data_IF_612290556730
#
_entry.id   IF_612290556730
#
_cell.length_a   1.000
_cell.length_b   1.000
_cell.length_c   1.000
_cell.angle_alpha   90.00
_cell.angle_beta   90.00
_cell.angle_gamma   90.00
#
_symmetry.space_group_name_H-M   'P 1'
#
loop_
_entity.id
_entity.type
_entity.pdbx_description
1 polymer ?
#
# COMPACT_ATOMS: atom_id res chain seq x y z
N UNK A 1 -11.41 -11.79 -14.44
CA UNK A 1 -10.39 -11.04 -15.44
C UNK A 1 -8.53 -11.42 -15.46
N UNK A 2 -8.39 -12.75 -14.88
CA UNK A 2 -7.49 -13.56 -14.52
C UNK A 2 -7.06 -14.39 -15.30
N UNK A 3 -6.16 -14.32 -16.01
CA UNK A 3 -5.52 -15.76 -16.54
C UNK A 3 -5.40 -17.05 -16.30
N UNK A 4 -5.34 -18.35 -16.60
CA UNK A 4 -5.16 -19.20 -15.92
C UNK A 4 -3.92 -19.22 -15.06
N UNK A 5 -3.91 -20.08 -13.72
CA UNK A 5 -2.66 -20.09 -13.29
C UNK A 5 -1.72 -18.47 -12.50
N UNK A 6 -3.01 -17.55 -12.87
CA UNK A 6 -3.13 -16.22 -12.31
C UNK A 6 -2.95 -15.94 -11.07
N UNK A 7 -2.38 -14.64 -10.38
CA UNK A 7 -2.38 -14.85 -9.14
C UNK A 7 -3.18 -13.32 -8.59
N UNK A 8 -4.11 -13.49 -7.87
CA UNK A 8 -4.67 -12.24 -6.53
C UNK A 8 -3.85 -11.64 -5.87
N UNK A 9 -4.08 -10.83 -6.06
CA UNK A 9 -2.47 -10.03 -5.02
C UNK A 9 -3.65 -9.05 -3.54
N UNK A 10 -3.96 -9.36 -2.84
CA UNK A 10 -4.72 -8.38 -1.87
C UNK A 10 -4.16 -7.69 -0.29
N UNK A 11 -3.71 -6.49 -0.81
CA UNK A 11 -2.66 -6.31 -0.21
C UNK A 11 -3.93 -5.12 0.82
N UNK A 12 -4.68 -4.72 0.75
CA UNK A 12 -5.35 -3.27 1.59
C UNK A 12 -7.02 -3.74 1.66
N UNK A 13 -7.18 -2.92 3.01
CA UNK A 13 -8.71 -3.24 3.79
C UNK A 13 -9.46 -1.57 3.32
N UNK A 14 -9.01 -0.50 2.35
CA UNK A 14 -9.23 0.71 2.59
C UNK A 14 -10.90 0.82 2.34
N UNK A 15 -11.28 -0.37 1.83
CA UNK A 15 -12.70 -0.46 1.71
C UNK A 15 -13.78 -0.93 2.29
N UNK A 16 -13.20 -1.73 3.43
CA UNK A 16 -13.71 -2.64 4.43
C UNK A 16 -12.98 -3.89 3.50
N UNK A 17 -13.47 -5.09 5.13
CA UNK A 17 -13.00 -6.23 4.86
C UNK A 17 -13.11 -7.05 3.81
N UNK A 18 -12.55 -7.87 3.15
CA UNK A 18 -13.15 -8.74 1.90
C UNK A 18 -13.98 -9.66 2.24
N UNK A 19 -14.91 -9.94 1.46
CA UNK A 19 -15.64 -11.19 1.67
C UNK A 19 -15.20 -12.35 1.68
N UNK A 20 -15.03 -13.82 2.20
CA UNK A 20 -15.50 -14.69 2.29
C UNK A 20 -15.24 -15.58 0.92
N UNK A 21 -13.76 -15.64 0.30
CA UNK A 21 -13.66 -16.22 -1.02
C UNK A 21 -14.26 -17.87 -1.04
N UNK A 22 -15.28 -18.22 -1.88
CA UNK A 22 -15.46 -19.60 -2.08
C UNK A 22 -13.99 -20.04 -3.14
N UNK A 23 -13.33 -20.72 -2.50
CA UNK A 23 -12.05 -21.50 -3.09
C UNK A 23 -12.51 -22.45 -4.59
N UNK A 24 -13.59 -23.19 -4.30
CA UNK A 24 -13.60 -24.18 -5.20
C UNK A 24 -14.86 -23.66 -6.50
N UNK A 25 -15.58 -22.76 -6.15
CA UNK A 25 -16.12 -21.76 -7.25
C UNK A 25 -15.02 -20.86 -8.43
N UNK A 26 -14.15 -19.75 -7.06
CA UNK A 26 -13.69 -18.31 -7.40
C UNK A 26 -12.30 -19.27 -8.14
N UNK A 27 -11.54 -19.97 -7.62
CA UNK A 27 -10.14 -20.29 -7.77
C UNK A 27 -9.56 -21.92 -8.48
N UNK A 28 -10.16 -22.34 -8.07
CA UNK A 28 -10.38 -24.15 -8.94
C UNK A 28 -10.19 -23.63 -10.22
N UNK A 29 -11.45 -23.26 -10.77
CA UNK A 29 -11.82 -23.31 -12.31
C UNK A 29 -10.74 -23.05 -13.08
N UNK A 30 -9.93 -22.21 -12.59
CA UNK A 30 -8.60 -21.82 -13.75
C UNK A 30 -7.07 -21.81 -12.74
N UNK A 31 -6.85 -22.88 -11.30
CA UNK A 31 -6.21 -22.93 -11.18
C UNK A 31 -5.63 -21.78 -10.47
N UNK A 32 -6.31 -20.79 -9.59
CA UNK A 32 -5.67 -19.23 -9.67
C UNK A 32 -5.03 -19.32 -8.43
N UNK A 33 -4.26 -18.63 -7.79
CA UNK A 33 -3.63 -18.33 -6.71
C UNK A 33 -4.16 -17.03 -5.95
N UNK A 34 -4.02 -16.94 -4.81
CA UNK A 34 -4.60 -15.85 -4.08
C UNK A 34 -3.65 -16.01 -2.71
N UNK A 35 -3.04 -14.44 -2.62
CA UNK A 35 -2.14 -14.29 -1.77
C UNK A 35 -2.27 -12.83 -0.84
N UNK A 36 -2.12 -12.53 0.56
CA UNK A 36 -2.16 -11.51 1.23
C UNK A 36 -1.25 -10.86 1.89
N UNK A 37 -0.20 -10.74 0.48
CA UNK A 37 1.43 -10.14 1.71
C UNK A 37 1.01 -9.20 2.49
N UNK A 38 1.90 -8.66 3.75
CA UNK A 38 2.12 -7.61 4.53
C UNK A 38 3.54 -6.86 4.78
N UNK A 39 3.71 -6.16 4.45
CA UNK A 39 5.29 -5.83 4.54
C UNK A 39 6.15 -6.14 5.93
N UNK A 40 5.59 -6.69 7.07
CA UNK A 40 5.70 -7.40 8.58
C UNK A 40 6.23 -8.66 8.35
N UNK A 41 6.15 -9.24 6.68
CA UNK A 41 6.30 -10.35 6.42
C UNK A 41 7.50 -10.63 5.78
N UNK A 42 7.72 -9.19 5.39
CA UNK A 42 9.10 -9.62 4.40
C UNK A 42 10.15 -8.88 5.54
N UNK A 43 9.94 -8.22 6.48
CA UNK A 43 10.85 -7.14 6.74
C UNK A 43 10.86 -7.55 8.50
N UNK A 44 10.98 -8.74 8.60
CA UNK A 44 10.76 -9.63 10.15
C UNK A 44 12.00 -8.98 11.16
N UNK A 45 13.25 -8.77 10.22
CA UNK A 45 14.05 -8.06 11.52
C UNK A 45 14.63 -6.73 11.54
N UNK A 46 15.19 -5.99 12.04
CA UNK A 46 16.02 -4.56 12.25
C UNK A 46 16.71 -4.71 11.11
N UNK A 47 17.25 -5.67 10.82
CA UNK A 47 18.57 -5.42 9.57
C UNK A 47 18.01 -5.27 8.45
N UNK A 48 16.80 -6.34 7.35
CA UNK A 48 16.24 -6.34 6.70
C UNK A 48 15.65 -5.00 6.54
N UNK A 49 15.13 -4.19 7.74
CA UNK A 49 14.28 -3.14 7.67
C UNK A 49 15.41 -1.87 7.06
N UNK A 50 16.77 -1.85 7.88
CA UNK A 50 17.71 -1.12 7.50
C UNK A 50 18.29 -1.40 6.09
N UNK A 51 17.89 -2.68 5.34
CA UNK A 51 18.39 -2.33 4.23
C UNK A 51 17.66 -2.13 3.32
N UNK A 52 16.43 -2.76 3.33
CA UNK A 52 14.97 -2.06 2.47
C UNK A 52 14.90 -0.25 2.79
N UNK A 53 15.08 0.04 4.08
CA UNK A 53 15.26 1.64 3.88
C UNK A 53 16.33 2.00 3.05
N UNK A 54 17.91 1.56 3.34
CA UNK A 54 18.65 2.03 2.21
C UNK A 54 18.62 1.79 0.86
N UNK A 55 18.11 0.88 0.73
CA UNK A 55 17.75 0.58 -0.79
C UNK A 55 16.50 1.93 -1.26
N UNK A 56 15.77 2.09 -0.37
CA UNK A 56 14.44 3.19 -0.83
C UNK A 56 14.84 4.45 -1.13
N UNK A 57 15.91 4.93 0.11
CA UNK A 57 16.45 6.26 0.31
C UNK A 57 16.97 6.60 -0.98
N UNK A 58 18.35 5.43 -1.33
CA UNK A 58 19.26 5.55 -2.42
C UNK A 58 18.42 5.83 -3.85
N UNK A 59 17.44 4.93 -3.84
CA UNK A 59 16.57 5.29 -5.08
C UNK A 59 15.47 6.59 -5.08
N UNK A 60 15.72 7.26 -4.14
CA UNK A 60 15.26 8.16 -4.10
C UNK A 60 15.54 9.85 -3.80
N UNK A 61 16.93 9.62 -3.69
CA UNK A 61 18.36 10.33 -4.12
C UNK A 61 18.91 10.47 -5.49
N UNK A 62 18.70 9.44 -5.55
CA UNK A 62 19.31 9.27 -7.44
C UNK A 62 17.98 9.90 -8.27
N UNK A 63 16.88 10.12 -7.84
CA UNK A 63 15.68 10.74 -8.46
C UNK A 63 14.91 9.24 -9.29
N UNK A 64 15.75 8.56 -9.02
CA UNK A 64 14.88 7.09 -9.59
C UNK A 64 13.42 6.90 -9.23
N UNK A 65 13.07 7.10 -7.82
CA UNK A 65 11.92 6.99 -7.06
C UNK A 65 11.98 8.62 -7.29
N UNK A 66 10.45 9.45 -7.59
CA UNK A 66 9.63 10.32 -7.42
C UNK A 66 8.93 10.51 -6.32
N UNK A 67 9.00 11.29 -5.74
CA UNK A 67 7.76 11.53 -4.33
C UNK A 67 7.29 13.10 -4.93
N UNK A 68 6.09 13.01 -5.18
CA UNK A 68 5.57 14.54 -5.34
C UNK A 68 4.47 14.61 -4.30
N UNK A 69 4.43 15.38 -3.10
CA UNK A 69 4.02 15.88 -2.38
C UNK A 69 2.68 16.61 -2.72
N UNK A 70 1.89 16.13 -2.75
CA UNK A 70 0.29 16.17 -3.20
C UNK A 70 -0.46 17.75 -2.96
N UNK A 71 -0.23 17.68 -1.14
CA UNK A 71 -0.75 18.89 -0.36
C UNK A 71 0.06 18.62 1.04
N UNK A 72 0.40 20.05 1.50
CA UNK A 72 1.30 20.13 2.96
C UNK A 72 0.25 20.84 3.85
N UNK A 73 0.51 20.26 5.20
CA UNK A 73 -0.53 21.08 6.40
C UNK A 73 -0.09 21.32 7.48
N UNK A 74 -0.32 22.28 8.01
CA UNK A 74 0.83 22.61 9.42
C UNK A 74 -0.16 21.84 10.92
N UNK A 75 0.55 21.62 11.65
CA UNK A 75 0.31 20.73 12.76
C UNK A 75 -1.14 21.14 12.96
N UNK A 76 -1.28 22.65 13.59
CA UNK A 76 -3.02 23.32 13.93
C UNK A 76 -4.04 22.44 12.91
N UNK A 77 -3.42 22.43 11.64
CA UNK A 77 -4.24 21.98 10.51
C UNK A 77 -4.51 20.47 10.62
N UNK A 78 -4.17 19.55 11.35
CA UNK A 78 -4.44 17.72 11.15
C UNK A 78 -5.48 17.31 11.37
N UNK A 79 -6.95 18.20 12.08
CA UNK A 79 -7.79 17.79 11.67
C UNK A 79 -8.78 17.94 10.52
N UNK A 80 -8.16 19.17 9.80
CA UNK A 80 -8.75 18.91 8.49
C UNK A 80 -7.42 18.19 7.02
N UNK A 81 -6.82 17.95 7.22
CA UNK A 81 -5.95 16.45 6.89
C UNK A 81 -6.97 15.41 7.07
N UNK A 82 -7.57 14.94 8.34
CA UNK A 82 -8.11 13.88 8.44
C UNK A 82 -9.52 13.57 7.38
N UNK A 83 -9.84 15.09 7.38
CA UNK A 83 -11.24 15.59 6.65
C UNK A 83 -10.79 15.01 5.06
N UNK A 84 -9.94 15.91 4.70
CA UNK A 84 -9.84 16.03 3.35
C UNK A 84 -9.31 14.81 2.85
N UNK A 85 -8.55 13.69 3.65
CA UNK A 85 -8.20 12.04 3.38
C UNK A 85 -9.39 11.56 3.39
N UNK A 86 -10.07 11.37 4.67
CA UNK A 86 -11.41 10.49 4.20
C UNK A 86 -12.02 10.81 3.09
N UNK A 87 -12.47 12.17 2.70
CA UNK A 87 -13.44 12.84 1.84
C UNK A 87 -12.74 11.96 0.40
N UNK A 88 -11.95 11.56 0.42
CA UNK A 88 -10.54 11.02 -0.83
C UNK A 88 -10.56 12.46 -1.39
N UNK A 89 -10.27 13.82 -1.22
CA UNK A 89 -9.78 14.79 -1.58
C UNK A 89 -8.53 14.97 -1.74
N UNK A 90 -7.53 14.04 -1.44
CA UNK A 90 -6.34 14.11 -1.42
C UNK A 90 -6.02 12.84 -2.66
N UNK A 91 -5.54 13.12 -3.56
CA UNK A 91 -4.85 11.86 -4.50
C UNK A 91 -3.71 11.63 -4.73
N UNK A 92 -3.32 11.98 -3.85
CA UNK A 92 -1.27 11.95 -3.46
C UNK A 92 -1.19 11.90 -2.00
N UNK A 93 -0.01 12.12 -1.75
CA UNK A 93 0.99 12.04 -1.03
C UNK A 93 0.47 13.47 0.02
N UNK A 94 0.45 13.51 1.38
CA UNK A 94 0.15 14.61 1.91
C UNK A 94 0.94 14.45 3.27
N UNK A 95 1.23 15.69 3.53
CA UNK A 95 2.24 15.70 5.25
C UNK A 95 2.06 16.86 5.90
N UNK A 96 2.50 16.64 6.99
CA UNK A 96 2.53 17.69 8.06
C UNK A 96 3.21 17.92 8.81
N UNK A 97 3.64 19.15 8.62
CA UNK A 97 4.72 19.83 9.04
C UNK A 97 4.26 20.65 10.11
N UNK A 98 5.06 20.49 10.99
CA UNK A 98 5.27 20.65 12.65
C UNK A 98 5.29 22.64 12.69
#
# INVERSE_FOLDING_TARGET
>A
CLKERGMMISFGNASGALDPINVPKMLQPKGLFFVRPSMGQYLHTREELDEASKILFEKISSGEVKVEIFKKYKLDDVKQAHIDIESRKIVGPAVIIP
#
